data_IF_958766099268
#
_entry.id   IF_958766099268
#
_cell.length_a   1.000
_cell.length_b   1.000
_cell.length_c   1.000
_cell.angle_alpha   90.00
_cell.angle_beta   90.00
_cell.angle_gamma   90.00
#
_symmetry.space_group_name_H-M   'P 1'
#
loop_
_entity.id
_entity.type
_entity.pdbx_description
1 polymer ?
#
# COMPACT_ATOMS: atom_id res chain seq x y z
N UNK A 1 6.82 -24.76 -15.07
CA UNK A 1 7.95 -25.30 -14.48
C UNK A 1 8.20 -26.70 -14.57
N UNK A 2 9.32 -26.99 -14.39
CA UNK A 2 9.70 -28.75 -14.49
C UNK A 2 8.81 -29.54 -13.33
N UNK A 3 8.50 -30.90 -13.74
CA UNK A 3 7.69 -31.32 -12.36
C UNK A 3 8.71 -31.23 -11.10
N UNK A 4 10.22 -31.57 -10.95
CA UNK A 4 11.16 -31.47 -9.66
C UNK A 4 10.89 -30.15 -9.11
N UNK A 5 10.91 -29.30 -10.09
CA UNK A 5 10.57 -27.40 -8.64
C UNK A 5 9.02 -27.93 -8.29
N UNK A 6 8.30 -27.97 -8.92
CA UNK A 6 6.69 -28.46 -7.96
C UNK A 6 6.85 -29.25 -6.55
N UNK A 7 8.13 -30.68 -6.70
CA UNK A 7 8.15 -31.29 -5.88
C UNK A 7 9.01 -30.56 -4.66
N UNK A 8 9.68 -30.02 -5.25
CA UNK A 8 10.42 -29.03 -4.15
C UNK A 8 10.18 -28.16 -2.93
N UNK A 9 8.93 -27.26 -4.31
CA UNK A 9 7.97 -26.68 -2.97
C UNK A 9 7.27 -27.16 -2.29
N UNK A 10 6.64 -28.49 -2.61
CA UNK A 10 5.35 -28.96 -2.04
C UNK A 10 5.99 -29.84 -0.74
N UNK A 11 7.47 -30.23 -0.92
CA UNK A 11 8.34 -30.57 -0.04
C UNK A 11 8.58 -29.37 1.23
N UNK A 12 8.76 -28.52 0.62
CA UNK A 12 9.52 -27.62 1.85
C UNK A 12 8.59 -26.54 2.47
N UNK A 13 6.99 -26.39 1.73
CA UNK A 13 5.79 -26.45 2.49
C UNK A 13 5.52 -27.77 3.34
N UNK A 14 5.34 -28.85 3.09
CA UNK A 14 5.28 -30.24 3.88
C UNK A 14 5.75 -29.89 5.01
N UNK A 15 7.34 -30.24 4.61
CA UNK A 15 8.58 -30.50 5.62
C UNK A 15 8.77 -29.23 6.67
N UNK A 16 9.18 -28.59 6.18
CA UNK A 16 9.42 -27.57 6.56
C UNK A 16 8.80 -26.39 7.49
N UNK A 17 7.65 -25.53 6.40
CA UNK A 17 7.38 -24.65 7.18
C UNK A 17 5.50 -25.30 7.79
N UNK A 18 5.08 -26.46 7.30
CA UNK A 18 4.05 -26.35 8.05
C UNK A 18 4.72 -27.14 9.98
N UNK A 19 4.99 -27.94 10.02
CA UNK A 19 5.65 -28.33 11.48
C UNK A 19 5.85 -26.64 12.72
N UNK A 20 7.05 -26.17 11.36
CA UNK A 20 7.36 -24.30 12.37
C UNK A 20 6.17 -23.74 12.97
N UNK A 21 4.89 -23.93 12.10
CA UNK A 21 3.49 -22.80 12.34
C UNK A 21 2.84 -23.81 13.66
N UNK A 22 3.00 -25.14 13.31
CA UNK A 22 2.31 -26.01 13.82
C UNK A 22 2.55 -25.95 15.51
N UNK A 23 3.82 -25.70 15.73
CA UNK A 23 4.19 -25.66 16.94
C UNK A 23 4.25 -24.11 17.44
N UNK A 24 3.98 -23.14 16.72
CA UNK A 24 3.88 -21.70 16.94
C UNK A 24 2.35 -21.59 17.39
N UNK A 25 1.51 -22.07 16.86
CA UNK A 25 0.52 -21.94 16.88
C UNK A 25 0.16 -22.75 18.48
N UNK A 26 0.79 -23.94 19.13
CA UNK A 26 0.45 -24.83 20.17
C UNK A 26 1.55 -24.25 21.13
N UNK A 27 2.70 -23.22 20.83
CA UNK A 27 2.56 -22.21 21.78
C UNK A 27 2.03 -20.91 22.39
N UNK A 28 1.23 -20.65 21.09
CA UNK A 28 0.68 -19.18 21.42
C UNK A 28 -1.11 -19.65 22.58
N UNK A 29 -1.22 -21.47 22.34
CA UNK A 29 -2.45 -21.75 22.69
C UNK A 29 -1.76 -22.17 24.91
N UNK A 30 -0.19 -22.14 25.07
CA UNK A 30 0.70 -21.44 26.13
C UNK A 30 -0.79 -20.48 27.31
N UNK A 31 -1.17 -21.13 28.73
CA UNK A 31 -1.49 -20.30 29.09
C UNK A 31 -1.23 -18.64 29.65
N UNK A 32 -2.38 -18.09 29.00
CA UNK A 32 -1.95 -16.74 29.02
C UNK A 32 -1.12 -16.32 29.99
N UNK A 33 -0.92 -17.09 31.68
CA UNK A 33 0.04 -16.19 32.46
C UNK A 33 1.49 -16.50 32.15
N UNK A 34 1.94 -16.09 31.61
CA UNK A 34 3.63 -16.38 31.97
C UNK A 34 4.13 -15.12 32.38
N UNK A 35 2.99 -14.18 32.91
CA UNK A 35 3.29 -12.84 33.50
C UNK A 35 2.99 -13.83 35.12
N UNK A 36 4.41 -13.57 36.15
CA UNK A 36 3.83 -14.07 37.52
C UNK A 36 3.06 -13.27 38.51
N UNK A 37 2.03 -13.46 38.54
CA UNK A 37 1.35 -12.80 39.32
C UNK A 37 1.50 -11.84 40.48
N UNK A 38 2.90 -12.39 41.03
CA UNK A 38 2.76 -11.87 42.24
C UNK A 38 4.06 -10.42 41.65
N UNK A 39 4.85 -10.71 40.82
CA UNK A 39 6.50 -9.79 40.47
C UNK A 39 5.80 -8.96 39.23
N UNK A 40 4.46 -9.35 38.85
CA UNK A 40 4.39 -8.95 36.98
C UNK A 40 5.79 -9.13 35.97
N UNK A 41 6.51 -9.91 36.32
CA UNK A 41 7.60 -10.23 35.46
C UNK A 41 7.38 -11.57 34.27
N UNK A 42 7.93 -11.28 33.06
CA UNK A 42 7.74 -12.70 32.44
C UNK A 42 8.39 -13.93 32.60
N UNK A 43 8.03 -15.36 33.30
CA UNK A 43 8.94 -16.44 33.78
C UNK A 43 9.76 -16.46 32.17
N UNK A 44 11.09 -16.90 32.36
CA UNK A 44 12.10 -17.42 31.37
C UNK A 44 11.67 -18.72 30.68
N UNK A 45 11.13 -18.93 29.54
CA UNK A 45 10.64 -20.09 28.74
C UNK A 45 11.64 -21.43 29.72
N UNK A 46 10.91 -22.24 29.82
CA UNK A 46 11.05 -23.70 30.24
C UNK A 46 13.11 -24.15 29.82
N UNK A 47 13.57 -24.32 30.24
CA UNK A 47 14.65 -25.00 29.90
C UNK A 47 14.86 -26.51 29.05
N UNK A 48 13.43 -26.73 28.76
CA UNK A 48 12.92 -27.93 27.89
C UNK A 48 11.94 -27.74 26.74
N UNK A 49 12.33 -26.16 26.11
CA UNK A 49 11.49 -25.96 24.98
C UNK A 49 12.42 -27.25 23.69
N UNK A 50 11.75 -28.14 23.21
CA UNK A 50 11.53 -29.15 22.59
C UNK A 50 12.14 -28.28 20.71
N UNK A 51 11.67 -27.26 20.69
CA UNK A 51 11.87 -26.45 19.44
C UNK A 51 12.96 -26.87 18.17
N UNK A 52 14.20 -26.78 19.73
CA UNK A 52 15.77 -26.96 18.88
C UNK A 52 15.80 -28.71 18.57
N UNK A 53 14.64 -29.67 19.44
CA UNK A 53 15.44 -30.93 18.93
C UNK A 53 14.43 -31.13 17.77
N UNK A 54 13.19 -30.96 17.41
CA UNK A 54 12.65 -31.38 16.34
C UNK A 54 12.94 -30.77 15.12
N UNK A 55 13.38 -29.98 15.18
CA UNK A 55 14.13 -29.16 13.76
C UNK A 55 15.91 -29.89 13.60
N UNK A 56 16.49 -30.27 14.95
CA UNK A 56 17.50 -30.88 14.95
C UNK A 56 17.50 -32.05 14.39
N UNK A 57 16.11 -32.89 14.90
CA UNK A 57 15.92 -34.31 14.06
C UNK A 57 15.63 -34.57 12.48
N UNK A 58 14.59 -33.35 12.22
CA UNK A 58 14.77 -33.74 10.84
C UNK A 58 15.44 -33.24 9.71
N UNK A 59 16.16 -32.26 10.43
CA UNK A 59 17.22 -31.45 9.48
C UNK A 59 18.70 -32.06 9.68
N UNK A 60 18.80 -32.32 11.04
CA UNK A 60 20.24 -32.82 11.26
C UNK A 60 21.17 -34.17 10.96
N UNK A 61 20.49 -34.49 9.98
CA UNK A 61 21.19 -35.53 9.01
C UNK A 61 22.18 -34.92 7.73
N UNK A 62 22.57 -33.80 7.90
CA UNK A 62 22.88 -32.91 7.05
C UNK A 62 24.29 -31.86 7.48
N UNK A 63 24.24 -31.94 8.60
CA UNK A 63 24.95 -30.74 9.30
C UNK A 63 26.82 -31.97 9.33
N UNK A 64 27.48 -31.30 8.60
CA UNK A 64 29.28 -31.49 8.78
C UNK A 64 29.45 -30.80 9.77
N UNK A 65 30.55 -31.37 10.71
CA UNK A 65 31.19 -30.82 11.88
C UNK A 65 31.18 -29.57 12.20
N UNK A 66 30.57 -28.81 12.89
CA UNK A 66 30.67 -27.44 13.10
C UNK A 66 32.08 -26.82 13.51
N UNK A 67 33.35 -26.99 13.06
CA UNK A 67 34.52 -26.58 13.31
C UNK A 67 34.70 -25.99 12.06
N UNK A 68 34.56 -25.94 10.73
CA UNK A 68 34.56 -25.71 9.61
C UNK A 68 33.62 -24.30 8.92
N UNK A 69 32.55 -23.98 9.55
CA UNK A 69 31.67 -23.22 9.30
C UNK A 69 31.62 -21.21 9.46
N UNK A 70 32.79 -20.90 9.96
CA UNK A 70 33.15 -19.28 9.49
C UNK A 70 32.61 -19.35 8.14
N UNK A 71 32.94 -19.81 7.27
CA UNK A 71 32.55 -19.37 5.29
C UNK A 71 30.90 -19.43 5.19
N UNK A 72 30.23 -20.05 5.90
CA UNK A 72 28.28 -20.17 5.52
C UNK A 72 27.79 -19.04 5.91
N UNK A 73 27.87 -17.82 6.64
CA UNK A 73 27.24 -16.76 6.69
C UNK A 73 27.40 -15.84 5.69
N UNK A 74 28.18 -15.64 5.03
CA UNK A 74 28.39 -15.06 3.44
C UNK A 74 27.65 -15.91 2.30
N UNK A 75 26.90 -17.15 2.15
CA UNK A 75 25.56 -17.61 1.45
C UNK A 75 24.67 -17.18 1.34
N UNK A 76 24.07 -17.09 2.42
CA UNK A 76 22.74 -16.40 1.98
C UNK A 76 22.49 -15.06 1.00
N UNK A 77 21.42 -15.56 0.21
CA UNK A 77 21.51 -14.54 -0.88
C UNK A 77 21.24 -13.25 -0.77
N UNK A 78 22.06 -12.05 -0.67
CA UNK A 78 21.71 -10.79 -0.58
C UNK A 78 20.72 -10.16 -0.92
N UNK A 79 20.63 -10.93 -2.40
CA UNK A 79 19.37 -10.38 -2.74
C UNK A 79 17.78 -10.62 -2.56
N UNK A 80 17.69 -11.02 -1.32
CA UNK A 80 16.43 -11.23 -0.33
C UNK A 80 16.28 -10.38 0.64
N UNK A 81 17.65 -9.76 1.08
CA UNK A 81 17.31 -8.69 2.15
C UNK A 81 16.87 -7.38 1.81
N UNK A 82 15.75 -7.02 2.71
CA UNK A 82 15.33 -5.73 2.80
C UNK A 82 16.53 -5.18 3.16
N UNK A 83 17.39 -4.10 2.50
CA UNK A 83 18.60 -3.48 3.00
C UNK A 83 17.88 -2.42 3.90
N UNK A 84 17.75 -2.64 5.32
CA UNK A 84 17.90 -1.96 6.59
C UNK A 84 19.39 -1.75 7.00
N UNK A 85 19.30 -0.08 7.58
CA UNK A 85 20.71 0.10 8.50
C UNK A 85 20.70 -0.19 10.07
N UNK A 86 21.24 -0.69 10.16
CA UNK A 86 22.12 -1.05 11.32
C UNK A 86 22.28 -2.56 11.80
N UNK A 87 23.76 -2.07 12.33
CA UNK A 87 24.83 -4.01 12.81
C UNK A 87 24.11 -4.20 14.00
N UNK A 88 23.32 -3.89 15.50
CA UNK A 88 23.11 -4.15 16.11
C UNK A 88 22.64 -4.80 16.79
N UNK A 89 21.79 -5.70 15.97
CA UNK A 89 20.47 -6.84 16.83
C UNK A 89 20.52 -7.78 16.44
N UNK A 90 22.08 -8.73 16.20
CA UNK A 90 22.05 -9.90 15.22
C UNK A 90 22.04 -10.96 15.97
N UNK A 91 21.77 -10.73 18.01
CA UNK A 91 21.53 -12.13 18.60
C UNK A 91 20.28 -12.22 19.01
N UNK A 92 19.33 -11.09 18.89
CA UNK A 92 17.61 -11.47 18.89
C UNK A 92 17.34 -12.09 17.62
N UNK A 93 17.73 -11.65 16.50
CA UNK A 93 17.32 -11.99 15.30
C UNK A 93 17.48 -13.00 15.07
N UNK A 94 18.06 -13.99 15.50
CA UNK A 94 18.85 -15.41 15.58
C UNK A 94 17.83 -16.48 16.03
N UNK A 95 16.86 -15.71 16.48
CA UNK A 95 15.50 -16.70 17.15
C UNK A 95 14.15 -16.33 15.84
N UNK A 96 14.57 -15.24 15.43
CA UNK A 96 13.19 -14.65 14.59
C UNK A 96 12.96 -15.18 13.15
N UNK A 97 11.62 -16.34 13.52
CA UNK A 97 11.80 -17.57 12.61
C UNK A 97 12.64 -18.08 11.32
N UNK A 98 13.50 -18.47 11.83
CA UNK A 98 14.65 -19.07 10.94
C UNK A 98 14.08 -19.84 8.90
N UNK A 99 14.31 -18.55 8.78
CA UNK A 99 13.98 -18.20 7.25
C UNK A 99 13.47 -18.53 7.02
N UNK A 100 11.92 -19.16 7.48
CA UNK A 100 10.90 -19.09 7.00
C UNK A 100 9.97 -18.35 6.06
N UNK A 101 10.20 -16.93 6.72
CA UNK A 101 9.77 -15.90 5.38
C UNK A 101 10.20 -15.78 4.12
N UNK A 102 11.70 -16.11 4.12
CA UNK A 102 12.58 -15.94 3.01
C UNK A 102 11.94 -17.66 2.17
N UNK A 103 11.87 -18.47 2.36
CA UNK A 103 11.39 -19.86 1.68
C UNK A 103 10.12 -19.65 1.41
N UNK A 104 8.84 -18.89 1.98
CA UNK A 104 7.69 -18.53 2.02
C UNK A 104 7.56 -17.59 1.03
N UNK A 105 8.74 -16.24 0.73
CA UNK A 105 8.95 -15.90 -0.19
C UNK A 105 9.49 -16.75 -2.04
N UNK A 106 10.48 -17.58 -2.01
CA UNK A 106 11.23 -18.26 -2.45
C UNK A 106 10.15 -19.21 -3.12
N UNK A 107 9.13 -20.15 -1.97
CA UNK A 107 8.36 -20.70 -3.11
C UNK A 107 7.27 -19.76 -3.44
N UNK A 108 6.86 -18.98 -3.42
CA UNK A 108 5.64 -17.75 -4.17
C UNK A 108 6.31 -17.38 -5.14
N UNK A 109 7.44 -17.24 -5.40
CA UNK A 109 8.07 -17.02 -6.30
C UNK A 109 8.17 -17.88 -7.35
N UNK A 110 8.73 -19.24 -6.84
CA UNK A 110 8.91 -19.83 -7.70
C UNK A 110 7.29 -21.17 -8.21
N UNK A 111 6.52 -20.68 -7.27
CA UNK A 111 4.67 -20.82 -7.42
C UNK A 111 4.09 -20.78 -8.93
N UNK A 112 4.51 -21.66 -9.80
CA UNK A 112 3.41 -21.33 -11.27
C UNK A 112 2.62 -22.49 -11.05
N UNK A 113 1.21 -22.08 -10.42
CA UNK A 113 0.30 -23.04 -10.78
C UNK A 113 -0.90 -22.55 -11.62
N UNK A 114 -0.71 -23.53 -12.49
CA UNK A 114 -2.37 -22.77 -13.39
C UNK A 114 -3.45 -23.32 -13.53
N UNK A 115 -3.73 -24.76 -12.51
CA UNK A 115 -4.66 -25.49 -11.98
C UNK A 115 -5.56 -25.57 -11.20
N UNK A 116 -6.55 -24.65 -10.98
CA UNK A 116 -7.06 -25.37 -9.55
C UNK A 116 -7.11 -26.15 -8.61
N UNK A 117 -7.02 -27.72 -9.23
CA UNK A 117 -6.41 -28.45 -8.46
C UNK A 117 -4.87 -28.37 -7.82
N UNK A 118 -3.88 -28.11 -8.64
CA UNK A 118 -2.59 -28.06 -7.86
C UNK A 118 -2.66 -26.55 -6.61
N UNK A 119 -3.50 -25.78 -7.35
CA UNK A 119 -3.77 -24.64 -5.93
C UNK A 119 -4.56 -25.05 -4.72
N UNK A 120 -5.70 -26.30 -5.07
CA UNK A 120 -6.56 -27.03 -3.83
C UNK A 120 -5.07 -27.78 -2.60
N UNK A 121 -4.01 -28.70 -3.49
CA UNK A 121 -3.27 -29.04 -2.75
C UNK A 121 -2.52 -28.38 -2.07
N UNK A 122 -1.97 -27.35 -2.36
CA UNK A 122 -1.05 -26.28 -1.86
C UNK A 122 -1.93 -25.34 -0.76
N UNK A 123 -2.88 -24.80 -1.26
CA UNK A 123 -3.60 -23.93 -0.20
C UNK A 123 -3.43 -24.07 1.25
N UNK A 124 -3.95 -25.21 1.94
CA UNK A 124 -4.15 -24.91 2.77
C UNK A 124 -2.70 -25.17 3.61
N UNK A 125 -1.53 -25.36 2.99
CA UNK A 125 -0.37 -25.23 3.80
C UNK A 125 0.16 -24.03 3.46
N UNK A 126 -0.22 -23.18 2.68
CA UNK A 126 0.22 -21.33 2.41
C UNK A 126 -0.51 -20.46 3.09
N UNK A 127 -1.95 -20.97 3.39
CA UNK A 127 -2.84 -19.49 4.14
C UNK A 127 -2.46 -19.38 5.06
N UNK A 128 -2.43 -20.59 5.94
CA UNK A 128 -2.21 -20.49 7.66
C UNK A 128 -0.94 -19.51 8.04
N UNK A 129 0.44 -19.77 7.34
CA UNK A 129 1.57 -18.87 7.68
C UNK A 129 1.57 -17.63 7.20
N UNK A 130 0.93 -16.80 5.91
CA UNK A 130 0.20 -15.93 5.38
C UNK A 130 -0.40 -15.26 6.31
N UNK A 131 -1.73 -15.65 7.06
CA UNK A 131 -2.36 -14.95 8.14
C UNK A 131 -1.21 -14.84 9.22
N UNK A 132 -0.59 -15.74 9.73
CA UNK A 132 0.14 -15.45 11.35
C UNK A 132 1.05 -14.14 10.78
N UNK A 133 1.93 -14.37 9.86
CA UNK A 133 2.51 -13.01 9.59
C UNK A 133 2.00 -11.71 9.14
N UNK A 134 0.35 -12.06 8.12
CA UNK A 134 -0.02 -10.49 8.40
C UNK A 134 -0.89 -10.11 9.90
N UNK A 135 -1.73 -11.11 10.38
CA UNK A 135 -1.74 -10.58 11.97
C UNK A 135 -0.96 -10.49 13.22
N UNK A 136 0.62 -10.59 13.24
CA UNK A 136 1.80 -10.62 13.50
C UNK A 136 1.71 -9.24 14.86
N UNK A 137 1.49 -9.78 15.67
CA UNK A 137 1.67 -8.23 16.65
C UNK A 137 2.88 -7.06 16.64
N UNK A 138 4.32 -7.35 15.97
CA UNK A 138 5.16 -6.78 15.45
C UNK A 138 5.43 -6.16 14.19
N UNK A 139 5.10 -4.85 13.68
CA UNK A 139 5.02 -4.60 12.28
C UNK A 139 5.73 -5.49 11.36
N UNK A 140 6.99 -5.37 11.63
CA UNK A 140 8.25 -5.82 10.45
C UNK A 140 7.53 -7.06 9.91
N UNK A 141 6.57 -8.07 10.83
CA UNK A 141 6.23 -9.23 10.64
C UNK A 141 5.13 -8.99 9.25
N UNK A 142 4.28 -8.18 10.11
CA UNK A 142 2.91 -7.98 9.26
C UNK A 142 3.53 -6.83 8.05
N UNK A 143 4.49 -6.53 8.12
CA UNK A 143 4.82 -6.28 6.01
C UNK A 143 5.48 -6.68 5.77
N UNK A 144 6.01 -8.34 6.57
CA UNK A 144 6.17 -9.71 5.47
C UNK A 144 4.97 -9.92 4.79
N UNK A 145 4.43 -10.34 5.52
CA UNK A 145 3.16 -11.26 6.02
C UNK A 145 2.33 -10.52 4.44
N UNK A 146 1.93 -8.88 4.55
CA UNK A 146 1.34 -8.46 3.61
C UNK A 146 2.16 -8.47 2.12
N UNK A 147 3.91 -7.90 2.13
CA UNK A 147 4.44 -8.48 0.58
C UNK A 147 4.43 -9.66 0.35
N UNK A 148 4.03 -10.39 0.67
CA UNK A 148 3.55 -11.89 0.77
C UNK A 148 2.65 -12.18 -0.04
N UNK A 149 1.59 -11.73 0.49
CA UNK A 149 0.07 -11.61 0.11
C UNK A 149 -0.35 -10.71 -1.13
N UNK A 150 0.90 -9.62 -0.99
CA UNK A 150 0.87 -9.17 -2.59
C UNK A 150 1.24 -9.46 -3.92
N UNK A 151 2.75 -10.35 -3.06
CA UNK A 151 3.37 -11.19 -4.18
C UNK A 151 2.51 -12.45 -4.93
N UNK A 152 1.46 -13.23 -3.59
CA UNK A 152 0.68 -14.15 -4.14
C UNK A 152 -0.44 -13.51 -4.85
N UNK A 153 -0.96 -12.53 -4.72
CA UNK A 153 -2.23 -12.04 -5.59
C UNK A 153 -2.08 -11.84 -6.78
N UNK A 154 -0.57 -10.52 -7.01
CA UNK A 154 -0.12 -10.03 -8.33
C UNK A 154 0.34 -11.37 -9.47
N UNK A 155 0.58 -12.87 -8.79
CA UNK A 155 0.68 -13.68 -9.70
C UNK A 155 -0.48 -14.85 -9.47
N UNK A 156 -1.58 -13.89 -9.11
CA UNK A 156 -2.88 -14.92 -8.87
C UNK A 156 -3.70 -14.77 -10.40
N UNK A 157 -3.80 -15.76 -10.91
CA UNK A 157 -4.72 -15.87 -12.15
C UNK A 157 -6.19 -16.67 -11.80
N UNK A 158 -6.69 -16.96 -12.97
CA UNK A 158 -8.27 -17.08 -12.70
C UNK A 158 -8.72 -18.56 -11.47
N UNK A 159 -7.90 -19.85 -11.70
CA UNK A 159 -7.50 -20.59 -10.98
C UNK A 159 -7.56 -19.95 -9.49
N UNK A 160 -6.80 -18.68 -9.23
CA UNK A 160 -6.62 -17.95 -7.74
C UNK A 160 -8.30 -17.39 -7.65
N UNK A 161 -8.39 -16.57 -8.37
CA UNK A 161 -9.74 -16.15 -7.97
C UNK A 161 -10.62 -16.93 -7.66
N UNK A 162 -11.38 -17.98 -8.56
CA UNK A 162 -12.10 -18.76 -8.03
C UNK A 162 -11.87 -19.67 -6.97
N UNK A 163 -11.00 -19.74 -6.39
CA UNK A 163 -10.18 -20.58 -5.07
C UNK A 163 -11.04 -19.22 -3.80
N UNK A 164 -10.20 -18.37 -4.44
CA UNK A 164 -10.89 -17.01 -3.05
C UNK A 164 -12.22 -17.23 -3.12
N UNK A 165 -12.97 -16.89 -4.23
CA UNK A 165 -13.93 -17.13 -3.76
C UNK A 165 -14.79 -18.22 -2.99
N UNK A 166 -14.63 -19.52 -3.48
CA UNK A 166 -15.31 -20.87 -3.47
C UNK A 166 -14.60 -20.97 -1.28
N UNK A 167 -13.25 -20.63 -1.25
CA UNK A 167 -12.58 -20.96 0.35
C UNK A 167 -13.31 -19.88 1.00
N UNK A 168 -13.79 -18.90 0.74
CA UNK A 168 -13.97 -17.52 1.49
C UNK A 168 -12.80 -16.58 2.17
N UNK A 169 -11.69 -17.27 1.68
CA UNK A 169 -10.24 -16.49 2.77
C UNK A 169 -10.06 -15.39 2.11
N UNK A 170 -10.43 -15.06 0.67
CA UNK A 170 -10.28 -13.56 0.15
C UNK A 170 -10.77 -12.55 2.05
N UNK A 171 -12.24 -12.90 2.46
CA UNK A 171 -12.76 -12.06 3.66
C UNK A 171 -11.55 -12.15 4.82
N UNK A 172 -11.14 -13.17 5.00
CA UNK A 172 -10.24 -13.67 6.09
C UNK A 172 -8.44 -12.75 5.92
N UNK A 173 -8.26 -12.74 4.23
CA UNK A 173 -7.21 -11.70 4.04
C UNK A 173 -7.46 -10.11 4.11
N UNK A 174 -8.48 -10.07 3.53
CA UNK A 174 -9.20 -8.69 3.80
C UNK A 174 -9.10 -8.27 5.29
N UNK A 175 -9.54 -8.81 6.13
CA UNK A 175 -9.27 -8.52 7.60
C UNK A 175 -8.26 -8.39 8.06
N UNK A 176 -7.07 -9.66 8.28
CA UNK A 176 -5.93 -9.49 8.12
C UNK A 176 -4.94 -8.01 7.78
N UNK A 177 -5.67 -7.65 6.33
CA UNK A 177 -4.88 -6.48 6.12
C UNK A 177 -5.38 -4.96 6.47
N UNK A 178 -6.49 -5.07 6.69
CA UNK A 178 -7.26 -3.68 6.95
C UNK A 178 -6.76 -3.12 8.30
N UNK A 179 -6.59 -4.68 9.18
CA UNK A 179 -5.26 -4.02 10.78
C UNK A 179 -4.33 -3.65 10.51
N UNK A 180 -3.63 -3.75 9.58
CA UNK A 180 -2.83 -3.40 9.15
C UNK A 180 -2.59 -1.88 8.67
N UNK A 181 -3.96 -1.33 8.28
CA UNK A 181 -4.42 0.34 7.68
C UNK A 181 -4.57 1.03 9.14
N UNK A 182 -4.63 0.18 10.24
CA UNK A 182 -5.23 0.93 11.46
C UNK A 182 -4.29 1.06 12.50
N UNK A 183 -2.73 0.16 12.22
CA UNK A 183 -1.99 0.47 13.24
C UNK A 183 0.11 0.65 12.70
N UNK A 184 -0.03 2.07 11.85
CA UNK A 184 0.36 2.07 11.38
C UNK A 184 1.53 3.04 11.62
N UNK A 185 1.95 2.88 13.23
CA UNK A 185 2.75 4.15 13.98
C UNK A 185 3.91 3.86 13.98
N UNK A 186 4.82 2.81 13.29
CA UNK A 186 6.05 2.44 13.23
C UNK A 186 6.71 3.12 12.41
N UNK A 187 7.91 3.68 12.70
CA UNK A 187 8.82 4.61 11.85
C UNK A 187 9.29 3.79 10.66
N UNK A 188 9.72 3.13 11.08
CA UNK A 188 11.18 2.19 9.87
C UNK A 188 9.64 1.51 8.63
N UNK A 189 8.69 1.00 9.34
CA UNK A 189 7.73 -0.14 8.79
C UNK A 189 6.29 0.84 8.15
N UNK A 190 5.74 1.67 8.89
CA UNK A 190 4.42 2.16 8.06
C UNK A 190 4.29 2.42 7.23
N UNK A 191 5.36 2.85 6.45
CA UNK A 191 4.97 3.30 5.23
C UNK A 191 4.59 1.97 4.20
N UNK A 192 5.81 1.16 4.44
CA UNK A 192 5.65 -0.44 3.26
C UNK A 192 4.66 -0.99 3.74
N UNK A 193 4.08 -0.79 5.14
CA UNK A 193 3.09 -2.03 5.70
C UNK A 193 1.45 -1.24 4.91
N UNK A 194 1.78 0.61 4.74
CA UNK A 194 0.58 0.79 4.10
C UNK A 194 0.41 0.26 2.89
N UNK A 195 1.41 0.56 1.75
CA UNK A 195 1.80 0.28 0.59
C UNK A 195 1.66 -1.10 -0.06
N UNK A 196 1.75 -2.56 0.81
CA UNK A 196 1.63 -3.45 0.41
C UNK A 196 0.54 -3.83 0.82
N UNK A 197 -0.18 -3.35 2.16
CA UNK A 197 -1.37 -3.71 2.58
C UNK A 197 -2.51 -2.89 1.60
N UNK A 198 -2.53 -1.17 1.42
CA UNK A 198 -3.35 -1.19 -0.02
C UNK A 198 -3.34 -2.23 -1.50
N UNK A 199 -1.84 -2.16 -1.80
CA UNK A 199 -1.96 -2.71 -3.02
C UNK A 199 -2.03 -4.13 -2.92
N UNK A 200 -2.33 -4.79 -1.69
CA UNK A 200 -2.79 -6.56 -1.52
C UNK A 200 -4.48 -6.35 -1.73
N UNK A 201 -4.81 -5.58 -0.99
CA UNK A 201 -6.40 -5.52 -1.10
C UNK A 201 -7.04 -5.10 -2.22
N UNK A 202 -6.23 -4.10 -2.64
CA UNK A 202 -6.40 -3.48 -4.17
C UNK A 202 -6.77 -5.06 -5.44
N UNK A 203 -5.70 -6.05 -5.20
CA UNK A 203 -5.71 -6.70 -6.04
C UNK A 203 -6.40 -8.06 -5.92
N UNK A 204 -6.79 -8.15 -4.30
CA UNK A 204 -8.01 -8.95 -3.93
C UNK A 204 -8.98 -8.68 -4.16
N UNK A 205 -9.78 -7.68 -4.03
CA UNK A 205 -10.17 -6.74 -4.72
C UNK A 205 -10.79 -7.16 -6.55
N UNK A 206 -9.73 -7.01 -7.26
CA UNK A 206 -9.74 -7.21 -8.36
C UNK A 206 -9.68 -8.62 -9.02
N UNK A 207 -9.31 -9.16 -8.18
CA UNK A 207 -9.34 -10.76 -8.32
C UNK A 207 -10.79 -11.85 -8.39
N UNK A 208 -11.49 -11.01 -7.16
CA UNK A 208 -12.89 -11.66 -6.78
C UNK A 208 -13.85 -10.70 -7.19
N UNK A 209 -13.89 -9.54 -8.29
CA UNK A 209 -14.81 -9.19 -8.27
C UNK A 209 -14.64 -8.93 -10.15
N UNK A 210 -16.12 -9.11 -10.74
CA UNK A 210 -16.21 -8.83 -12.38
C UNK A 210 -15.53 -7.14 -11.90
N UNK A 211 -15.33 -7.27 -13.54
CA UNK A 211 -14.49 -5.56 -14.19
C UNK A 211 -15.95 -4.36 -14.07
N UNK A 212 -15.64 -3.52 -13.62
CA UNK A 212 -16.27 -2.02 -13.63
C UNK A 212 -16.90 -1.99 -15.47
N UNK A 213 -18.25 -2.17 -15.58
CA UNK A 213 -18.97 -2.21 -16.87
C UNK A 213 -19.15 -0.59 -17.11
N UNK A 214 -18.67 0.48 -17.90
CA UNK A 214 -19.07 1.58 -17.98
C UNK A 214 -20.27 1.39 -19.42
N UNK A 215 -21.28 1.41 -19.24
CA UNK A 215 -21.73 2.24 -19.97
C UNK A 215 -21.90 3.40 -20.54
N UNK A 216 -21.98 3.09 -22.14
CA UNK A 216 -21.92 4.32 -22.86
C UNK A 216 -22.89 5.05 -22.86
N UNK A 217 -23.04 6.05 -22.56
CA UNK A 217 -24.40 6.69 -23.32
C UNK A 217 -24.84 6.51 -24.00
N UNK A 218 -25.75 5.58 -24.11
CA UNK A 218 -26.54 5.26 -25.40
C UNK A 218 -27.03 6.70 -26.55
N UNK A 219 -26.22 7.13 -27.48
CA UNK A 219 -26.94 8.05 -28.59
C UNK A 219 -28.19 7.75 -28.98
N UNK A 220 -29.22 8.61 -28.54
CA UNK A 220 -30.15 8.75 -28.97
C UNK A 220 -31.63 8.27 -28.37
N UNK A 221 -32.60 9.04 -28.41
CA UNK A 221 -34.14 8.21 -28.42
C UNK A 221 -34.57 7.74 -29.06
N UNK A 222 -34.19 6.91 -29.86
CA UNK A 222 -34.61 6.10 -31.27
C UNK A 222 -35.15 5.05 -31.15
N UNK A 223 -34.70 4.23 -31.03
CA UNK A 223 -34.74 2.53 -31.06
C UNK A 223 -35.29 1.70 -29.66
N UNK A 224 -36.85 1.92 -30.12
CA UNK A 224 -38.21 0.74 -29.60
C UNK A 224 -37.39 -0.90 -30.23
N UNK A 225 -36.46 -1.22 -29.51
CA UNK A 225 -35.92 -2.49 -29.89
C UNK A 225 -36.11 -3.36 -28.70
N UNK A 226 -37.29 -3.83 -28.22
CA UNK A 226 -37.74 -4.99 -27.34
C UNK A 226 -37.03 -6.20 -27.69
N UNK A 227 -35.35 -6.27 -27.33
CA UNK A 227 -34.39 -7.38 -27.41
C UNK A 227 -34.03 -7.52 -26.19
N UNK A 228 -35.05 -8.22 -25.46
CA UNK A 228 -34.50 -8.97 -24.24
C UNK A 228 -33.58 -10.01 -24.66
N UNK A 229 -32.34 -9.77 -24.89
CA UNK A 229 -31.16 -10.52 -24.88
C UNK A 229 -30.57 -10.62 -23.28
N UNK A 230 -31.24 -11.63 -22.73
CA UNK A 230 -30.74 -13.19 -21.73
C UNK A 230 -29.43 -11.94 -20.79
N UNK A 231 -29.44 -11.42 -19.66
CA UNK A 231 -29.30 -12.59 -18.57
C UNK A 231 -28.01 -13.39 -18.37
N UNK A 232 -26.99 -12.73 -18.76
CA UNK A 232 -25.47 -13.33 -18.32
C UNK A 232 -25.89 -12.37 -16.79
N UNK A 233 -26.11 -12.93 -15.52
CA UNK A 233 -26.27 -12.29 -14.63
C UNK A 233 -24.97 -12.02 -13.64
N UNK A 234 -24.49 -11.25 -14.24
CA UNK A 234 -23.25 -10.44 -13.91
C UNK A 234 -23.55 -8.67 -13.59
N UNK A 235 -22.95 -8.73 -12.16
CA UNK A 235 -22.90 -7.43 -11.11
C UNK A 235 -22.74 -6.39 -11.67
N UNK A 236 -22.10 -6.03 -13.13
CA UNK A 236 -21.62 -5.27 -13.86
C UNK A 236 -20.27 -4.21 -13.47
N UNK A 237 -19.80 -5.47 -12.50
CA UNK A 237 -19.27 -4.83 -11.15
C UNK A 237 -19.16 -3.49 -10.24
N UNK A 238 -20.34 -3.70 -9.85
CA UNK A 238 -20.69 -3.03 -8.96
C UNK A 238 -20.46 -3.15 -7.62
N UNK A 239 -20.27 -4.84 -7.14
CA UNK A 239 -19.18 -4.71 -6.34
C UNK A 239 -18.00 -4.77 -6.33
N UNK A 240 -17.26 -4.79 -7.35
CA UNK A 240 -15.74 -3.93 -7.27
C UNK A 240 -16.09 -2.65 -7.32
N UNK A 241 -16.42 -1.42 -7.59
CA UNK A 241 -16.70 -0.31 -7.39
C UNK A 241 -17.20 0.13 -6.01
N UNK A 242 -17.97 -0.36 -5.31
CA UNK A 242 -18.49 -0.74 -3.61
C UNK A 242 -17.18 -0.69 -3.16
N UNK A 243 -16.19 -2.02 -3.17
CA UNK A 243 -15.21 -2.61 -2.75
C UNK A 243 -14.22 -0.73 -2.93
N UNK A 244 -13.57 -1.12 -4.01
CA UNK A 244 -12.64 0.04 -3.92
C UNK A 244 -13.01 1.23 -3.24
N UNK A 245 -13.95 1.80 -3.42
CA UNK A 245 -14.95 2.61 -2.68
C UNK A 245 -14.76 2.67 -1.49
N UNK A 246 -15.32 1.60 -0.63
CA UNK A 246 -14.98 1.16 0.47
C UNK A 246 -13.37 1.41 0.87
N UNK A 247 -12.60 0.62 0.01
CA UNK A 247 -11.30 1.20 0.19
C UNK A 247 -10.73 2.10 0.40
N UNK A 248 -11.02 3.53 -0.28
CA UNK A 248 -10.58 4.85 -0.54
C UNK A 248 -11.19 5.53 0.85
N UNK A 249 -12.09 5.11 1.21
CA UNK A 249 -13.41 5.40 2.65
C UNK A 249 -12.52 4.66 3.80
N UNK A 250 -12.60 3.33 4.30
CA UNK A 250 -12.63 2.63 4.84
C UNK A 250 -11.21 2.55 5.86
N UNK A 251 -10.40 2.03 4.33
CA UNK A 251 -9.19 2.10 4.47
C UNK A 251 -8.19 3.07 4.81
N UNK A 252 -8.10 3.84 3.33
CA UNK A 252 -7.26 5.23 2.92
C UNK A 252 -7.47 6.47 3.89
N UNK A 253 -8.46 6.88 3.28
CA UNK A 253 -8.94 8.08 4.43
C UNK A 253 -9.30 7.75 5.93
N UNK A 254 -9.85 6.94 6.01
CA UNK A 254 -10.37 6.52 7.70
C UNK A 254 -8.91 6.60 8.15
N UNK A 255 -7.92 6.10 7.76
CA UNK A 255 -6.52 6.20 8.18
C UNK A 255 -6.08 7.14 8.61
N UNK A 256 -5.77 8.60 7.81
CA UNK A 256 -5.97 9.64 8.60
C UNK A 256 -7.07 10.69 9.12
N UNK A 257 -7.87 10.49 8.94
CA UNK A 257 -9.40 10.47 9.69
C UNK A 257 -8.91 10.73 11.45
N UNK A 258 -8.28 9.46 12.17
CA UNK A 258 -8.02 9.06 13.25
C UNK A 258 -6.62 9.35 13.71
N UNK A 259 -5.47 9.29 12.95
CA UNK A 259 -4.53 9.69 13.14
C UNK A 259 -3.50 10.51 12.81
N UNK A 260 -3.57 11.88 13.65
CA UNK A 260 -2.63 12.82 13.85
C UNK A 260 -1.41 12.53 12.71
N UNK A 261 -1.32 12.60 11.45
CA UNK A 261 -0.41 12.57 10.79
C UNK A 261 1.25 13.03 11.18
N UNK A 262 1.92 12.41 10.99
CA UNK A 262 3.68 12.81 11.55
C UNK A 262 3.78 14.35 10.88
N UNK A 263 4.25 15.70 11.44
CA UNK A 263 4.70 16.29 10.65
C UNK A 263 5.33 16.64 9.17
N UNK A 264 4.87 16.86 8.13
CA UNK A 264 5.30 17.15 7.01
C UNK A 264 7.00 17.04 6.94
N UNK A 265 7.63 17.84 7.89
CA UNK A 265 9.30 17.57 7.91
C UNK A 265 9.80 16.29 8.47
N UNK A 266 8.84 15.25 9.04
CA UNK A 266 9.69 14.25 9.70
C UNK A 266 9.67 13.20 8.37
N UNK A 267 10.49 12.54 8.60
CA UNK A 267 11.22 10.99 7.44
C UNK A 267 9.46 10.05 7.11
N UNK A 268 9.25 9.72 8.66
CA UNK A 268 8.03 9.31 8.28
C UNK A 268 6.79 9.91 7.37
N UNK A 269 6.54 11.16 7.88
CA UNK A 269 5.47 11.74 7.37
C UNK A 269 5.44 11.96 5.91
N UNK A 270 6.79 12.59 5.21
CA UNK A 270 6.82 12.21 3.79
C UNK A 270 6.72 11.16 3.28
N UNK A 271 7.04 10.16 3.92
CA UNK A 271 6.71 8.73 3.31
C UNK A 271 5.77 8.09 3.09
N UNK A 272 4.73 8.61 4.73
CA UNK A 272 3.26 8.26 4.32
C UNK A 272 2.59 9.09 3.36
N UNK A 273 2.70 9.72 3.12
CA UNK A 273 1.68 11.11 2.15
C UNK A 273 2.42 10.35 0.83
N UNK A 274 3.79 9.93 0.47
CA UNK A 274 4.07 9.67 -0.82
C UNK A 274 3.25 8.42 -1.40
N UNK A 275 3.46 7.18 -0.10
CA UNK A 275 2.70 5.82 -0.15
C UNK A 275 1.16 6.19 -0.43
N UNK A 276 0.21 7.14 0.18
CA UNK A 276 -1.19 7.28 0.20
C UNK A 276 -1.27 8.22 -1.05
N UNK A 277 -0.88 9.33 -1.59
CA UNK A 277 -1.08 9.84 -2.88
C UNK A 277 -1.11 9.09 -4.18
N UNK A 278 0.35 8.19 -3.93
CA UNK A 278 0.48 6.97 -5.14
C UNK A 278 -0.55 5.73 -4.93
N UNK A 279 -0.90 5.60 -3.83
CA UNK A 279 -2.14 4.54 -3.66
C UNK A 279 -3.28 5.15 -3.95
N UNK A 280 -4.08 6.21 -4.47
CA UNK A 280 -4.99 7.21 -4.40
C UNK A 280 -5.15 7.37 -5.75
N UNK A 281 -3.98 7.99 -6.18
CA UNK A 281 -4.06 7.75 -8.33
C UNK A 281 -3.84 6.40 -8.26
N UNK A 282 -3.64 5.50 -8.14
CA UNK A 282 -4.02 4.41 -8.54
C UNK A 282 -5.44 3.54 -8.30
N UNK A 283 -5.90 4.53 -7.02
CA UNK A 283 -7.23 3.78 -7.29
C UNK A 283 -8.47 4.92 -7.99
N UNK A 284 -7.99 5.98 -8.40
CA UNK A 284 -8.38 6.95 -9.05
C UNK A 284 -8.32 6.35 -10.62
N UNK A 285 -7.35 5.70 -11.05
CA UNK A 285 -7.56 5.10 -11.82
C UNK A 285 -8.38 4.21 -12.45
N UNK A 286 -8.31 3.06 -11.38
CA UNK A 286 -9.19 1.88 -11.33
C UNK A 286 -10.92 2.07 -11.54
N UNK A 287 -11.23 3.23 -10.88
CA UNK A 287 -12.60 3.93 -10.35
C UNK A 287 -12.94 4.87 -11.40
N UNK A 288 -11.96 5.08 -12.32
CA UNK A 288 -12.53 6.71 -13.24
C UNK A 288 -13.09 5.71 -14.67
N UNK A 289 -13.70 5.80 -15.20
CA UNK A 289 -14.14 5.63 -16.44
C UNK A 289 -13.01 5.64 -17.58
N UNK A 290 -12.81 4.48 -18.64
CA UNK A 290 -11.39 4.68 -19.59
C UNK A 290 -12.28 5.96 -20.41
N UNK A 291 -11.17 6.48 -20.65
CA UNK A 291 -11.09 7.70 -21.55
C UNK A 291 -12.22 7.33 -23.04
N UNK A 292 -12.93 7.66 -23.20
CA UNK A 292 -13.63 7.45 -24.53
C UNK A 292 -13.21 7.74 -25.58
N UNK A 293 -12.61 8.98 -25.61
CA UNK A 293 -11.66 9.25 -26.38
C UNK A 293 -10.49 9.64 -26.57
N UNK A 294 -9.51 9.29 -27.03
CA UNK A 294 -7.94 9.65 -26.59
C UNK A 294 -7.35 11.35 -26.47
N UNK A 295 -8.16 12.15 -27.37
CA UNK A 295 -8.04 13.79 -26.85
C UNK A 295 -8.97 13.98 -26.37
N UNK A 296 -9.87 12.88 -25.49
CA UNK A 296 -10.27 14.01 -24.18
C UNK A 296 -9.42 13.36 -23.41
N UNK A 297 -8.73 14.88 -22.73
CA UNK A 297 -8.13 14.94 -21.58
C UNK A 297 -8.71 14.63 -20.05
N UNK A 298 -10.17 14.89 -20.03
CA UNK A 298 -10.86 14.99 -19.23
C UNK A 298 -11.25 13.47 -18.93
N UNK A 299 -10.85 12.39 -18.09
CA UNK A 299 -10.88 11.30 -17.23
C UNK A 299 -12.19 12.06 -16.29
N UNK A 300 -13.21 11.38 -16.26
CA UNK A 300 -14.32 11.32 -15.03
C UNK A 300 -13.76 11.29 -13.96
N UNK A 301 -14.22 11.74 -12.34
CA UNK A 301 -13.50 11.44 -11.09
C UNK A 301 -14.39 10.09 -10.97
N UNK A 302 -15.72 9.19 -11.87
CA UNK A 302 -16.27 8.49 -11.63
C UNK A 302 -16.70 8.54 -9.64
N UNK A 303 -16.56 7.37 -8.95
CA UNK A 303 -17.17 7.07 -7.58
C UNK A 303 -16.03 8.35 -6.91
N UNK A 304 -14.93 8.49 -7.43
CA UNK A 304 -13.63 8.74 -6.21
C UNK A 304 -14.56 10.43 -6.32
N UNK A 305 -15.91 10.79 -6.77
CA UNK A 305 -16.09 12.52 -6.61
C UNK A 305 -16.94 12.70 -5.02
N UNK A 306 -17.11 11.21 -4.87
CA UNK A 306 -17.36 11.35 -3.43
C UNK A 306 -16.47 11.88 -2.03
N UNK A 307 -15.56 11.77 -2.42
CA UNK A 307 -14.59 11.79 -1.68
C UNK A 307 -13.51 13.32 -2.17
N UNK A 308 -13.84 13.88 -3.00
CA UNK A 308 -13.23 14.71 -3.52
C UNK A 308 -13.04 16.11 -2.31
N UNK A 309 -14.29 15.78 -1.51
CA UNK A 309 -13.89 16.98 -0.50
C UNK A 309 -12.94 16.65 0.59
N UNK A 310 -13.27 15.27 1.40
CA UNK A 310 -12.46 15.27 2.03
C UNK A 310 -10.56 14.73 2.07
N UNK A 311 -10.76 14.74 0.83
CA UNK A 311 -8.87 14.58 0.35
C UNK A 311 -8.79 15.96 -0.29
N UNK A 312 -9.06 17.21 -0.92
CA UNK A 312 -9.21 18.15 -1.35
C UNK A 312 -8.79 18.96 0.46
N UNK A 313 -9.43 18.81 0.97
CA UNK A 313 -9.38 19.25 2.58
C UNK A 313 -7.64 18.53 2.86
N UNK A 314 -7.64 17.32 3.14
CA UNK A 314 -6.39 16.90 3.30
C UNK A 314 -5.29 17.44 2.90
N UNK A 315 -5.26 17.48 1.45
CA UNK A 315 -3.90 17.78 0.91
C UNK A 315 -3.64 19.45 1.14
N UNK A 316 -4.48 20.00 1.03
CA UNK A 316 -4.74 21.60 1.35
C UNK A 316 -3.88 21.61 2.77
N UNK A 317 -4.52 21.36 3.97
CA UNK A 317 -4.26 21.69 5.51
C UNK A 317 -3.05 20.66 5.49
N UNK A 318 -2.79 19.54 5.37
CA UNK A 318 -1.97 17.96 5.94
C UNK A 318 -0.60 18.67 4.79
N UNK A 319 -0.65 19.17 3.61
CA UNK A 319 0.67 19.31 3.10
C UNK A 319 1.04 20.60 2.44
N UNK A 320 0.00 20.97 1.56
CA UNK A 320 0.70 22.12 0.67
C UNK A 320 0.71 23.52 1.92
N UNK A 321 0.00 23.44 3.09
CA UNK A 321 -0.20 24.77 3.78
C UNK A 321 1.33 24.44 4.58
N UNK A 322 1.78 23.41 4.86
CA UNK A 322 2.79 22.98 6.16
C UNK A 322 4.05 22.11 5.76
N UNK A 323 4.04 22.33 4.43
CA UNK A 323 5.60 21.52 3.89
C UNK A 323 6.57 22.54 4.26
N UNK A 324 7.67 21.84 4.56
CA UNK A 324 8.59 23.10 5.47
C UNK A 324 9.63 23.38 4.31
N UNK A 325 9.93 22.39 3.27
CA UNK A 325 10.95 22.27 2.17
C UNK A 325 12.14 22.48 2.55
N UNK A 326 12.55 21.32 4.07
CA UNK A 326 14.04 20.96 4.38
C UNK A 326 14.56 20.21 4.20
N UNK A 327 14.14 19.11 2.73
CA UNK A 327 14.60 18.16 2.17
C UNK A 327 14.30 18.07 0.91
N UNK A 328 15.14 17.58 0.05
CA UNK A 328 15.47 17.56 -2.06
C UNK A 328 14.30 16.68 -2.05
N UNK A 329 13.98 15.92 -0.80
CA UNK A 329 12.52 14.65 -1.75
C UNK A 329 11.11 14.99 -1.17
N UNK A 330 10.90 16.62 -0.33
CA UNK A 330 9.73 16.80 -0.12
C UNK A 330 9.58 17.71 -1.67
N UNK A 331 9.96 18.23 -2.58
CA UNK A 331 9.88 18.71 -3.73
C UNK A 331 9.23 17.79 -4.91
N UNK A 332 9.86 16.23 -5.58
CA UNK A 332 9.35 15.89 -6.05
C UNK A 332 7.83 14.91 -5.73
N UNK A 333 8.05 14.73 -3.82
CA UNK A 333 6.74 14.67 -3.77
C UNK A 333 5.42 15.56 -3.46
N UNK A 334 6.34 16.67 -3.40
CA UNK A 334 4.60 18.07 -4.04
C UNK A 334 4.33 17.67 -4.81
N UNK A 335 5.21 17.98 -6.32
CA UNK A 335 4.63 17.35 -7.59
C UNK A 335 3.61 16.12 -7.74
N UNK A 336 3.64 15.31 -7.24
CA UNK A 336 3.06 13.98 -7.08
C UNK A 336 1.70 14.54 -6.37
N UNK A 337 1.77 15.10 -5.32
CA UNK A 337 0.58 15.62 -4.11
C UNK A 337 0.09 16.62 -5.43
N UNK A 338 0.67 17.82 -6.09
CA UNK A 338 -0.38 18.08 -7.03
C UNK A 338 -1.23 17.60 -8.32
N UNK A 339 -0.37 16.84 -8.73
CA UNK A 339 -1.01 15.63 -9.79
C UNK A 339 -2.04 15.42 -9.24
N UNK A 340 -2.23 14.74 -8.05
CA UNK A 340 -2.94 14.38 -7.20
C UNK A 340 -4.43 15.23 -6.92
N UNK A 341 -4.05 16.70 -6.46
CA UNK A 341 -5.09 17.85 -5.98
C UNK A 341 -5.36 18.42 -7.52
N UNK A 342 -4.93 17.87 -8.74
CA UNK A 342 -5.18 18.53 -10.16
C UNK A 342 -6.16 17.76 -11.14
N UNK A 343 -6.06 16.57 -10.60
CA UNK A 343 -7.26 15.19 -10.78
C UNK A 343 -8.49 15.84 -10.18
N UNK A 344 -8.32 15.88 -8.60
CA UNK A 344 -9.38 16.15 -7.53
C UNK A 344 -10.28 17.18 -8.39
N UNK A 345 -10.05 18.47 -8.72
CA UNK A 345 -10.33 19.35 -8.99
C UNK A 345 -11.20 19.47 -10.33
N UNK A 346 -10.78 18.48 -11.31
CA UNK A 346 -11.97 18.27 -12.41
C UNK A 346 -13.16 18.60 -12.55
N UNK A 347 -13.45 17.92 -11.71
CA UNK A 347 -15.55 17.76 -11.36
C UNK A 347 -15.99 18.53 -10.10
N UNK A 348 -15.47 19.34 -9.70
CA UNK A 348 -16.08 20.25 -8.95
C UNK A 348 -15.13 20.65 -7.50
N UNK A 349 -14.26 21.39 -8.01
CA UNK A 349 -13.61 22.34 -6.81
C UNK A 349 -14.29 23.48 -6.32
N UNK A 350 -15.26 23.79 -6.81
CA UNK A 350 -15.58 25.58 -6.32
C UNK A 350 -15.49 25.75 -4.82
N UNK A 351 -15.72 24.93 -3.54
CA UNK A 351 -15.91 25.60 -2.65
C UNK A 351 -14.53 25.53 -1.57
N UNK A 352 -13.91 24.60 -2.37
CA UNK A 352 -12.53 24.19 -2.00
C UNK A 352 -11.33 25.12 -2.73
N UNK A 353 -11.77 26.33 -3.46
CA UNK A 353 -10.98 27.08 -4.54
C UNK A 353 -10.52 27.90 -2.97
N UNK A 354 -11.02 28.78 -2.18
CA UNK A 354 -10.38 29.69 -1.52
C UNK A 354 -9.31 29.23 -0.59
N UNK A 355 -9.37 27.75 0.27
CA UNK A 355 -8.37 26.95 0.77
C UNK A 355 -7.82 26.53 0.35
N UNK A 356 -7.33 26.30 -1.33
CA UNK A 356 -6.49 25.69 -1.92
C UNK A 356 -5.58 27.14 -2.55
N UNK A 357 -6.04 28.00 -2.82
CA UNK A 357 -5.46 29.30 -2.98
C UNK A 357 -4.41 29.45 -1.99
N UNK A 358 -4.93 29.90 -0.75
CA UNK A 358 -4.29 29.87 0.74
C UNK A 358 -3.18 29.07 0.71
N UNK A 359 -3.44 27.34 0.45
CA UNK A 359 -2.32 26.51 0.68
C UNK A 359 -1.20 26.50 -0.57
N UNK A 360 -1.96 27.00 -1.57
CA UNK A 360 -0.60 26.98 -3.08
C UNK A 360 0.35 28.35 -2.68
N UNK A 361 -0.32 29.23 -1.89
CA UNK A 361 0.28 30.54 -1.88
C UNK A 361 1.70 30.28 -0.46
N UNK A 362 0.48 29.47 0.68
CA UNK A 362 1.65 29.16 1.30
C UNK A 362 2.97 28.22 1.06
N UNK A 363 2.35 27.17 0.25
CA UNK A 363 3.57 26.57 -0.32
C UNK A 363 4.39 27.06 -1.17
N UNK A 364 4.26 27.93 -1.71
CA UNK A 364 5.11 28.67 -2.31
C UNK A 364 6.00 29.20 -1.77
N UNK A 365 5.73 30.24 -0.59
CA UNK A 365 6.54 30.97 0.16
C UNK A 365 6.96 29.75 1.31
N UNK A 366 6.73 28.85 1.48
CA UNK A 366 7.71 27.98 1.96
C UNK A 366 8.62 27.58 1.24
N UNK A 367 8.73 27.34 0.20
CA UNK A 367 9.71 27.21 -1.23
C UNK A 367 10.29 28.50 -1.38
N UNK A 368 10.07 29.58 -1.24
CA UNK A 368 10.88 30.65 -1.34
C UNK A 368 11.88 30.97 -0.35
N UNK A 369 11.35 30.23 0.83
CA UNK A 369 12.37 30.74 2.57
C UNK A 369 12.79 29.72 2.32
N UNK A 370 12.90 28.59 2.12
CA UNK A 370 13.54 27.45 2.37
C UNK A 370 15.58 27.77 2.46
N UNK A 371 15.88 27.15 3.06
CA UNK A 371 17.44 27.57 2.53
C UNK A 371 17.57 26.43 1.74
N UNK A 372 17.69 25.11 1.44
CA UNK A 372 17.89 24.49 0.21
C UNK A 372 17.57 25.23 -1.13
N UNK A 373 16.82 26.16 -1.32
CA UNK A 373 16.41 26.93 -2.40
C UNK A 373 17.55 28.23 -2.98
N UNK A 374 18.19 28.46 -1.94
CA UNK A 374 19.31 29.39 -1.82
C UNK A 374 20.58 28.68 -1.52
N UNK A 375 21.40 27.47 -1.43
CA UNK A 375 21.51 26.49 -1.54
C UNK A 375 22.36 25.73 -3.58
N UNK A 376 20.99 25.53 -3.65
CA UNK A 376 20.88 24.89 -4.86
C UNK A 376 20.19 25.81 -6.00
N UNK A 377 21.21 26.98 -5.93
CA UNK A 377 20.30 28.10 -7.30
C UNK A 377 20.74 27.76 -8.81
N UNK A 378 19.96 27.29 -9.27
CA UNK A 378 19.60 26.41 -10.75
C UNK A 378 19.22 25.10 -10.67
N UNK A 379 19.10 24.15 -9.41
CA UNK A 379 18.12 22.73 -9.43
C UNK A 379 17.20 23.34 -10.19
N UNK A 380 17.12 22.09 -11.44
CA UNK A 380 15.73 22.53 -12.28
C UNK A 380 14.42 21.51 -11.42
N UNK A 381 14.96 21.17 -10.35
CA UNK A 381 13.29 20.48 -8.93
C UNK A 381 12.74 22.18 -9.01
N UNK A 382 13.37 22.76 -8.55
CA UNK A 382 12.48 24.13 -8.11
C UNK A 382 11.50 25.05 -9.63
N UNK A 383 11.96 24.69 -10.55
CA UNK A 383 11.46 25.46 -11.65
C UNK A 383 10.00 24.16 -12.18
N UNK A 384 10.85 22.97 -11.55
CA UNK A 384 8.91 21.91 -12.10
C UNK A 384 8.16 22.08 -11.06
N UNK A 385 9.09 22.53 -9.72
CA UNK A 385 7.63 22.72 -8.47
C UNK A 385 6.88 24.46 -9.08
N UNK A 386 7.60 24.89 -9.18
CA UNK A 386 6.59 26.34 -10.07
C UNK A 386 5.78 25.98 -10.88
N UNK A 387 6.23 25.30 -11.92
CA UNK A 387 5.37 24.86 -12.72
C UNK A 387 4.52 24.36 -12.88
N UNK A 388 4.50 23.07 -11.72
CA UNK A 388 3.51 22.23 -11.06
C UNK A 388 2.52 23.33 -10.64
N UNK A 389 2.89 24.07 -9.71
CA UNK A 389 1.78 25.17 -8.68
C UNK A 389 1.30 26.01 -10.11
N UNK A 390 1.54 26.24 -10.95
CA UNK A 390 1.35 27.27 -12.05
C UNK A 390 0.45 26.50 -13.12
N UNK A 391 0.53 25.24 -13.21
CA UNK A 391 -0.58 24.24 -13.80
C UNK A 391 -1.60 24.29 -12.99
N UNK A 392 -1.47 23.61 -11.90
CA UNK A 392 -2.84 23.58 -10.07
C UNK A 392 -3.49 24.75 -10.50
N UNK A 393 -2.96 25.85 -10.79
CA UNK A 393 -3.77 27.19 -10.28
C UNK A 393 -4.35 27.52 -12.03
N UNK A 394 -3.66 27.58 -12.83
CA UNK A 394 -4.61 27.15 -14.10
C UNK A 394 -5.35 26.75 -14.27
N UNK A 395 -5.21 25.49 -13.95
CA UNK A 395 -6.39 24.11 -13.90
C UNK A 395 -7.90 24.81 -12.97
N UNK A 396 -7.12 25.16 -11.21
CA UNK A 396 -8.50 25.47 -10.96
C UNK A 396 -9.28 27.11 -11.44
N UNK A 397 -8.42 27.87 -12.18
CA UNK A 397 -9.09 29.11 -13.02
C UNK A 397 -10.08 28.40 -13.93
N UNK A 398 -9.62 27.28 -14.57
CA UNK A 398 -10.85 27.14 -15.43
C UNK A 398 -11.50 26.29 -14.68
N UNK A 399 -11.61 26.08 -13.47
CA UNK A 399 -12.99 25.07 -12.72
C UNK A 399 -13.69 26.40 -12.08
N UNK A 400 -13.13 27.46 -11.84
CA UNK A 400 -13.68 28.56 -11.22
C UNK A 400 -12.89 30.02 -11.37
N UNK A 401 -14.01 30.54 -12.37
CA UNK A 401 -13.34 32.31 -12.60
C UNK A 401 -12.74 33.30 -11.83
N UNK A 402 -13.21 32.98 -10.60
CA UNK A 402 -13.21 33.83 -8.98
C UNK A 402 -11.90 33.80 -8.93
N UNK A 403 -10.72 32.81 -9.49
CA UNK A 403 -9.66 32.19 -8.85
C UNK A 403 -8.68 32.92 -9.24
N UNK A 404 -8.91 34.26 -10.57
CA UNK A 404 -7.66 35.27 -10.74
C UNK A 404 -7.77 36.45 -10.26
N UNK A 405 -9.50 36.88 -10.08
CA UNK A 405 -9.68 37.79 -9.03
C UNK A 405 -8.84 37.86 -7.35
N UNK A 406 -9.17 36.47 -7.02
CA UNK A 406 -8.96 36.30 -5.53
C UNK A 406 -7.22 36.07 -5.39
N UNK A 407 -6.67 35.32 -6.23
CA UNK A 407 -5.03 35.31 -6.63
C UNK A 407 -4.76 36.39 -6.54
N UNK A 408 -5.16 37.58 -7.59
CA UNK A 408 -4.74 39.13 -7.83
C UNK A 408 -4.48 40.01 -6.64
N UNK A 409 -5.62 39.48 -5.43
CA UNK A 409 -5.58 40.02 -4.28
C UNK A 409 -4.54 39.44 -3.38
N UNK A 410 -4.09 38.15 -2.89
CA UNK A 410 -3.77 37.41 -2.49
C UNK A 410 -2.04 38.32 -2.76
N UNK A 411 -1.67 38.40 -4.24
CA UNK A 411 -0.13 38.85 -4.24
C UNK A 411 -0.31 40.55 -4.22
N UNK A 412 -1.49 41.15 -4.09
CA UNK A 412 -1.18 42.86 -3.88
C UNK A 412 -0.94 42.52 -1.94
N UNK A 413 -0.98 41.44 -1.37
CA UNK A 413 -0.30 41.01 0.52
C UNK A 413 0.30 40.63 0.39
N UNK A 414 1.27 39.94 -1.14
CA UNK A 414 2.90 39.48 -0.79
C UNK A 414 2.97 39.73 -2.35
N UNK A 415 3.93 40.18 -2.65
CA UNK A 415 4.37 40.26 -4.48
C UNK A 415 4.98 39.42 -5.11
N UNK A 416 5.63 38.74 -3.87
CA UNK A 416 6.56 37.00 -4.74
C UNK A 416 5.87 35.95 -4.86
N UNK A 417 4.23 36.05 -4.97
CA UNK A 417 3.38 35.04 -5.39
C UNK A 417 2.99 35.39 -7.14
N UNK A 418 3.72 36.80 -7.79
CA UNK A 418 3.37 37.46 -8.83
C UNK A 418 4.42 36.18 -10.15
N UNK A 419 5.33 35.59 -9.64
CA UNK A 419 5.89 33.99 -10.31
C UNK A 419 4.64 32.90 -10.78
N UNK A 420 4.17 32.99 -10.04
CA UNK A 420 2.78 31.76 -10.16
C UNK A 420 1.23 32.71 -10.60
N UNK A 421 1.72 33.29 -11.95
CA UNK A 421 0.49 33.89 -12.79
C UNK A 421 -0.02 32.88 -13.04
N UNK A 422 -1.41 32.09 -13.26
CA UNK A 422 -2.27 31.46 -13.72
C UNK A 422 -2.06 31.80 -15.63
N UNK A 423 -1.58 30.48 -16.11
CA UNK A 423 -1.93 30.96 -17.65
C UNK A 423 -3.03 30.68 -18.01
#
# INVERSE_FOLDING_TARGET
MSSAQSLVVKALLADYIKPIIQEAGLSSSGPQSSIDPITGRRKPPASQANFVSHLDANLGRHRHSADEDEGASNLAPSRFALTLPSESRALEERNEALGCTNVLSLILTHLSLTNESDWTAVWPLLIPPLLTLAEHPQPRFRLRGSALVYTLLERGGEALAKLLLRTGIGSLLEKALHVNLTYIHDETYAAGLLSCSIGALRLLILLSTSPIAYRLPLSGPGGVGEGRLSSAVGDCGEKRQESLTRLVSEGILSTWSYLPLPPAGTHLGRSLVHTTVTAYLVLIDDLSPPALDPSSTRKGLGSISRFVDVSLDWIARNWLSTVPFLHLDEIPLTEVVLSLATRLTADGAGRWVGPLLAAVAKCWISSLESPLRQESEGDERWARLEEGLRMFLGRLAQVDASVGGRWGALREVDGRLGVLEPI
#
